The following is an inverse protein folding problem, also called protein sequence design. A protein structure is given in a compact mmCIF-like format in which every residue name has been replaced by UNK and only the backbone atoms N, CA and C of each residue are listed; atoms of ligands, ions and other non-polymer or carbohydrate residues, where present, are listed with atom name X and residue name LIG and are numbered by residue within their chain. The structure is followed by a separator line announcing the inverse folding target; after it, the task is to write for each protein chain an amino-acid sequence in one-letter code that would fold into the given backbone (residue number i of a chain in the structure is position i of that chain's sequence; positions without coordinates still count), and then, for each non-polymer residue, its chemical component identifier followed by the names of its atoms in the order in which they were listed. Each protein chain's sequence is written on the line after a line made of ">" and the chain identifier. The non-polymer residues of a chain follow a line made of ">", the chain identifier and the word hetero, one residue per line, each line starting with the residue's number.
data_IF_541101689893
#
_entry.id   IF_541101689893
#
_cell.length_a   1.000
_cell.length_b   1.000
_cell.length_c   1.000
_cell.angle_alpha   90.00
_cell.angle_beta   90.00
_cell.angle_gamma   90.00
#
_symmetry.space_group_name_H-M   'P 1'
#
loop_
_entity.id
_entity.type
_entity.pdbx_description
1 polymer ?
#
# COMPACT_ATOMS: atom_id res chain seq x y z
N UNK A 1 20.27 -2.03 6.62
CA UNK A 1 19.10 -2.25 7.29
C UNK A 1 18.29 -3.19 6.38
N UNK A 2 17.31 -3.56 6.93
CA UNK A 2 16.38 -4.42 5.87
C UNK A 2 15.16 -3.78 6.42
N UNK A 3 14.56 -3.33 5.02
CA UNK A 3 13.45 -2.50 4.94
C UNK A 3 12.26 -3.62 4.45
N UNK A 4 11.01 -3.40 4.59
CA UNK A 4 9.67 -4.53 4.20
C UNK A 4 8.91 -3.11 4.09
N UNK A 5 8.11 -2.83 2.95
CA UNK A 5 7.15 -2.30 2.38
C UNK A 5 6.04 -2.59 1.98
N UNK A 6 4.79 -2.35 2.78
CA UNK A 6 3.61 -2.68 1.99
C UNK A 6 3.11 -1.26 1.08
N UNK A 7 2.58 -1.39 0.08
CA UNK A 7 1.97 -0.76 -1.40
C UNK A 7 1.22 -0.58 -0.93
N UNK A 8 0.60 0.84 -1.48
CA UNK A 8 -0.68 1.05 -1.28
C UNK A 8 -1.45 0.75 -2.79
N UNK A 9 -2.54 0.66 -3.38
CA UNK A 9 -3.36 0.35 -4.48
C UNK A 9 -2.40 1.14 -5.66
N UNK A 10 -3.20 0.21 -6.63
CA UNK A 10 -2.01 0.41 -7.85
C UNK A 10 -0.55 1.09 -8.02
N UNK A 11 0.27 0.98 -6.47
CA UNK A 11 1.26 1.46 -7.06
C UNK A 11 2.29 0.29 -6.99
N UNK A 12 3.20 0.66 -8.46
CA UNK A 12 4.06 -0.74 -9.02
C UNK A 12 5.29 -0.43 -7.51
N UNK A 13 5.27 -2.28 -7.50
CA UNK A 13 6.04 -2.86 -6.48
C UNK A 13 7.80 -2.31 -6.44
N UNK A 14 7.83 -2.27 -8.17
CA UNK A 14 9.69 -2.08 -8.56
C UNK A 14 9.82 -0.83 -8.32
N UNK A 15 9.26 0.51 -9.52
CA UNK A 15 9.07 1.62 -8.83
C UNK A 15 8.98 2.00 -7.12
N UNK A 16 7.91 1.54 -6.16
CA UNK A 16 8.43 2.20 -5.36
C UNK A 16 9.21 1.39 -4.14
N UNK A 17 9.68 0.08 -4.72
CA UNK A 17 10.89 -0.35 -3.96
C UNK A 17 12.09 0.86 -4.84
N UNK A 18 12.30 1.17 -5.83
CA UNK A 18 13.54 2.20 -6.23
C UNK A 18 13.19 3.52 -5.54
N UNK A 19 12.51 3.82 -5.39
CA UNK A 19 11.84 5.57 -4.37
C UNK A 19 12.10 5.44 -3.11
N UNK A 20 12.16 4.01 -2.45
CA UNK A 20 12.34 3.73 -1.14
C UNK A 20 14.28 3.69 -0.89
N UNK A 21 14.47 2.95 -1.61
CA UNK A 21 16.07 2.89 -1.74
C UNK A 21 16.88 4.32 -2.48
N UNK A 22 16.74 5.24 -2.97
CA UNK A 22 16.52 6.54 -3.18
C UNK A 22 17.05 7.28 -1.77
N UNK A 23 16.35 6.94 -0.78
CA UNK A 23 16.09 7.72 0.81
C UNK A 23 16.89 6.42 1.53
N UNK A 24 16.97 5.38 1.35
CA UNK A 24 17.29 4.44 2.60
C UNK A 24 19.04 3.44 1.84
N UNK A 25 20.06 4.37 1.35
CA UNK A 25 20.78 3.84 0.19
C UNK A 25 21.70 2.54 1.85
N UNK A 26 22.10 1.64 0.62
CA UNK A 26 22.46 0.55 1.36
C UNK A 26 21.49 -0.41 2.29
N UNK A 27 20.28 -0.57 2.25
CA UNK A 27 19.35 -0.80 2.58
C UNK A 27 18.78 -2.14 1.40
N UNK A 28 18.64 -3.59 2.36
CA UNK A 28 17.85 -4.67 1.45
C UNK A 28 16.29 -4.38 1.40
N UNK A 29 15.19 -3.88 0.26
CA UNK A 29 14.26 -3.54 0.57
C UNK A 29 13.37 -4.55 -0.36
N UNK A 30 12.15 -5.31 0.47
CA UNK A 30 11.43 -5.86 0.05
C UNK A 30 10.03 -5.29 0.11
N UNK A 31 9.43 -5.49 -1.07
CA UNK A 31 7.92 -4.65 -1.36
C UNK A 31 6.61 -6.00 -1.36
N UNK A 32 6.03 -5.70 -0.28
CA UNK A 32 4.30 -6.80 -0.09
C UNK A 32 3.53 -5.71 -0.62
N UNK A 33 2.52 -6.39 -2.07
CA UNK A 33 1.46 -5.71 -2.71
C UNK A 33 0.12 -6.92 -2.20
N UNK A 34 -0.21 -6.63 -1.00
CA UNK A 34 -1.54 -7.45 -0.62
C UNK A 34 -2.57 -7.38 -1.82
N UNK A 35 -2.35 -9.27 -2.12
CA UNK A 35 -3.38 -9.97 -3.29
C UNK A 35 -5.05 -9.88 -2.59
N UNK A 36 -4.87 -10.49 -1.36
CA UNK A 36 -5.92 -10.03 -0.51
C UNK A 36 -5.54 -9.84 0.97
N UNK A 37 -6.42 -8.68 1.26
CA UNK A 37 -5.91 -7.71 2.00
C UNK A 37 -6.69 -8.36 3.26
N UNK A 38 -7.52 -9.02 3.23
CA UNK A 38 -8.10 -10.29 4.34
C UNK A 38 -8.22 -11.11 4.82
N UNK A 39 -6.60 -11.68 4.13
CA UNK A 39 -6.24 -13.38 3.89
C UNK A 39 -4.89 -12.99 5.32
N UNK A 40 -5.31 -13.41 6.80
CA UNK A 40 -3.96 -13.25 7.89
C UNK A 40 -3.22 -14.13 7.25
N UNK A 41 -3.56 -15.38 6.98
CA UNK A 41 -2.38 -16.35 6.64
C UNK A 41 -1.12 -16.01 5.57
N UNK A 42 -1.86 -15.68 4.23
CA UNK A 42 -1.39 -14.78 3.20
C UNK A 42 -0.20 -14.02 4.12
N UNK A 43 -0.63 -12.43 5.11
CA UNK A 43 -0.14 -11.55 5.65
C UNK A 43 1.04 -12.16 6.55
N UNK A 44 0.74 -13.38 7.27
CA UNK A 44 1.94 -14.30 8.13
C UNK A 44 2.96 -14.77 7.72
N UNK A 45 2.56 -15.48 6.15
CA UNK A 45 3.78 -16.12 5.41
C UNK A 45 4.99 -15.02 4.64
N UNK A 46 3.93 -14.11 4.26
CA UNK A 46 4.98 -12.84 3.51
C UNK A 46 5.75 -12.46 4.61
N UNK A 47 5.24 -12.03 5.76
CA UNK A 47 5.85 -11.34 7.20
C UNK A 47 7.17 -12.16 7.92
N UNK A 48 6.61 -13.57 7.66
CA UNK A 48 7.72 -14.57 7.64
C UNK A 48 8.97 -14.70 7.08
N UNK A 49 8.45 -14.92 5.94
CA UNK A 49 9.42 -14.82 4.59
C UNK A 49 10.67 -14.37 4.88
N UNK A 50 10.25 -12.96 4.87
CA UNK A 50 11.69 -11.84 5.17
C UNK A 50 11.61 -10.70 6.67
N UNK A 51 12.29 -11.77 7.32
CA UNK A 51 11.93 -10.45 8.93
C UNK A 51 12.83 -9.26 8.74
N UNK A 52 12.34 -8.32 9.37
CA UNK A 52 12.85 -6.60 8.63
C UNK A 52 12.77 -6.03 9.75
N UNK A 53 14.13 -5.15 10.09
CA UNK A 53 14.41 -4.09 10.94
C UNK A 53 13.33 -2.94 10.88
N UNK A 54 12.77 -2.14 9.80
CA UNK A 54 11.32 -1.27 9.68
C UNK A 54 10.49 -1.88 8.56
N UNK A 55 9.64 -1.62 9.02
CA UNK A 55 8.22 -1.90 8.31
C UNK A 55 7.39 -0.40 7.96
N UNK A 56 7.19 -0.20 6.90
CA UNK A 56 6.47 1.03 6.37
C UNK A 56 5.54 0.90 5.08
N UNK A 57 4.52 0.85 5.68
CA UNK A 57 2.88 1.12 5.20
C UNK A 57 2.84 2.26 4.50
N UNK A 58 2.32 2.35 3.18
CA UNK A 58 2.02 3.64 2.36
C UNK A 58 0.69 3.38 1.85
N UNK A 59 -0.09 4.55 2.34
CA UNK A 59 -1.45 4.64 2.01
C UNK A 59 -2.40 3.12 2.54
N UNK A 60 -3.30 2.64 1.81
CA UNK A 60 -3.53 1.73 1.80
C UNK A 60 -2.70 0.57 2.20
N UNK A 61 -1.12 0.59 2.23
CA UNK A 61 -0.47 -0.23 3.12
C UNK A 61 -0.34 0.04 4.04
N UNK A 62 -0.94 1.20 4.65
CA UNK A 62 -0.79 1.58 5.90
C UNK A 62 -1.91 1.12 6.61
N UNK A 63 -2.92 0.49 6.29
CA UNK A 63 -4.58 -0.07 6.64
C UNK A 63 -4.29 -1.60 6.36
N UNK A 64 -3.59 -2.04 5.98
CA UNK A 64 -3.16 -3.28 6.00
C UNK A 64 -2.27 -3.67 7.03
N UNK A 65 -1.57 -3.14 7.26
CA UNK A 65 -0.44 -2.72 8.58
C UNK A 65 -1.58 -3.05 9.62
N UNK A 66 -2.31 -1.95 9.79
CA UNK A 66 -3.39 -1.54 11.24
C UNK A 66 -3.90 -2.80 11.37
N UNK A 67 -4.79 -3.34 10.35
CA UNK A 67 -5.44 -4.75 10.48
C UNK A 67 -4.39 -5.41 10.78
N UNK A 68 -3.16 -6.04 10.36
CA UNK A 68 -2.83 -7.33 10.60
C UNK A 68 -1.48 -6.78 12.00
N UNK A 69 -1.57 -5.81 12.59
CA UNK A 69 -0.31 -5.13 13.53
C UNK A 69 -0.23 -6.50 14.98
N UNK A 70 -0.81 -7.17 14.80
CA UNK A 70 -0.24 -8.32 15.70
C UNK A 70 0.36 -9.37 15.13
N UNK A 71 0.80 -9.43 13.79
CA UNK A 71 2.11 -10.40 13.24
C UNK A 71 2.87 -9.50 12.87
N UNK A 72 3.16 -8.38 13.14
CA UNK A 72 4.28 -7.78 13.14
C UNK A 72 5.56 -7.48 14.25
N UNK A 73 6.88 -7.95 14.54
CA UNK A 73 7.31 -8.16 15.59
C UNK A 73 7.54 -7.01 16.50
N UNK A 74 7.38 -7.07 17.53
CA UNK A 74 7.32 -6.13 18.49
C UNK A 74 8.76 -5.06 18.80
N UNK A 75 9.98 -5.78 18.49
CA UNK A 75 11.25 -5.08 18.53
C UNK A 75 11.19 -4.16 16.90
N UNK A 76 10.85 -4.79 15.86
CA UNK A 76 10.95 -4.01 14.71
C UNK A 76 9.91 -2.38 14.72
N UNK A 77 10.59 -1.54 13.97
CA UNK A 77 10.43 -0.11 13.85
C UNK A 77 8.91 -0.03 12.52
N UNK A 78 8.13 0.63 13.04
CA UNK A 78 7.23 0.90 12.23
C UNK A 78 6.62 1.67 11.57
N UNK A 79 6.70 2.03 10.49
CA UNK A 79 5.97 3.79 9.75
C UNK A 79 5.01 3.71 8.86
N UNK A 80 4.21 4.73 8.86
CA UNK A 80 2.96 4.97 8.03
C UNK A 80 3.48 6.20 7.10
N UNK A 81 3.08 6.15 5.67
CA UNK A 81 3.37 7.17 4.88
C UNK A 81 1.82 7.23 4.07
N UNK A 82 1.11 9.03 4.55
CA UNK A 82 -0.15 8.77 4.38
C UNK A 82 -1.22 8.04 4.81
N UNK A 83 -1.26 7.77 6.01
CA UNK A 83 -2.01 6.68 6.70
C UNK A 83 -3.56 7.02 6.61
N UNK A 84 -4.42 6.06 6.41
CA UNK A 84 -5.78 5.95 6.48
C UNK A 84 -5.80 4.96 7.38
N UNK A 85 -7.42 4.90 8.12
CA UNK A 85 -8.01 3.79 8.88
C UNK A 85 -8.92 3.43 8.04
N UNK A 86 -9.59 4.05 7.52
CA UNK A 86 -10.74 4.06 6.80
C UNK A 86 -10.35 4.61 4.84
N UNK A 87 -10.91 3.60 3.96
CA UNK A 87 -10.61 4.46 2.43
C UNK A 87 -11.57 5.51 2.31
N UNK A 88 -13.22 5.04 2.76
CA UNK A 88 -14.22 6.59 2.59
C UNK A 88 -14.29 7.70 3.14
N UNK A 89 -13.93 8.68 2.71
CA UNK A 89 -14.18 9.91 3.34
C UNK A 89 -15.73 10.02 4.34
N UNK A 90 -16.64 8.88 3.97
CA UNK A 90 -18.06 9.26 5.09
C UNK A 90 -17.51 9.02 6.08
N UNK A 91 -16.49 7.94 6.51
CA UNK A 91 -15.86 7.59 8.03
C UNK A 91 -15.27 8.30 9.02
N UNK A 92 -15.18 9.55 8.10
CA UNK A 92 -13.64 10.68 8.52
C UNK A 92 -12.73 10.45 9.51
N UNK A 93 -11.45 9.20 8.86
CA UNK A 93 -10.54 8.35 9.35
C UNK A 93 -9.37 8.43 7.95
N UNK A 94 -9.48 9.33 8.00
CA UNK A 94 -8.17 9.97 7.05
C UNK A 94 -8.40 9.53 4.92
N UNK A 95 -9.81 8.49 4.83
CA UNK A 95 -9.84 8.73 3.34
C UNK A 95 -10.73 9.83 2.55
N UNK A 96 -10.07 10.28 1.22
CA UNK A 96 -10.88 11.22 0.71
C UNK A 96 -11.82 10.64 -0.02
N UNK A 97 -11.64 9.78 -0.76
CA UNK A 97 -12.59 8.97 -1.80
C UNK A 97 -14.33 8.80 -1.36
N UNK A 98 -15.05 9.76 -2.09
CA UNK A 98 -16.82 8.78 -1.33
C UNK A 98 -16.96 7.49 -1.92
N UNK A 99 -18.21 7.36 -1.21
CA UNK A 99 -18.67 5.75 -1.54
C UNK A 99 -18.96 5.77 -3.05
N UNK A 100 -19.67 6.84 -3.11
CA UNK A 100 -20.13 6.87 -4.89
C UNK A 100 -18.96 7.15 -5.93
N UNK A 101 -17.90 7.60 -5.80
CA UNK A 101 -16.28 7.87 -6.22
C UNK A 101 -15.83 6.48 -6.07
N UNK A 102 -15.82 5.65 -5.36
CA UNK A 102 -15.05 4.04 -5.46
C UNK A 102 -16.16 3.38 -6.25
N UNK A 103 -17.67 3.18 -6.01
CA UNK A 103 -18.15 2.42 -6.68
C UNK A 103 -18.45 2.47 -7.74
N UNK A 104 -18.27 3.71 -8.24
CA UNK A 104 -18.22 4.05 -9.71
C UNK A 104 -16.63 3.45 -10.48
N UNK A 105 -15.87 3.51 -9.71
CA UNK A 105 -14.29 3.34 -10.05
C UNK A 105 -14.85 1.78 -10.03
N UNK A 106 -15.40 1.01 -8.98
CA UNK A 106 -15.26 -0.24 -9.80
C UNK A 106 -16.14 -0.72 -10.79
N UNK A 107 -17.27 -0.01 -10.83
CA UNK A 107 -17.60 -0.38 -11.80
C UNK A 107 -16.66 -0.04 -13.31
N UNK A 108 -16.00 1.29 -13.35
CA UNK A 108 -15.34 1.04 -14.71
C UNK A 108 -14.22 -0.14 -14.67
N UNK A 109 -13.89 -0.60 -13.33
CA UNK A 109 -12.33 -1.38 -13.43
C UNK A 109 -13.17 -3.01 -13.88
N UNK A 110 -14.45 -2.96 -13.96
CA UNK A 110 -15.46 -4.43 -13.84
C UNK A 110 -15.58 -4.25 -15.70
N UNK A 111 -15.95 -3.00 -16.57
CA UNK A 111 -16.34 -3.17 -17.70
C UNK A 111 -15.46 -2.68 -18.30
N UNK A 112 -14.22 -2.47 -18.27
CA UNK A 112 -13.31 -1.50 -19.33
C UNK A 112 -12.16 -2.03 -19.13
N UNK A 113 -11.00 -1.57 -20.66
CA UNK A 113 -9.67 -1.91 -19.95
C UNK A 113 -9.30 -1.51 -18.47
N UNK A 114 -8.50 -1.99 -18.01
CA UNK A 114 -8.12 -1.32 -16.62
C UNK A 114 -7.23 -0.42 -17.39
N UNK A 115 -6.69 0.03 -18.09
CA UNK A 115 -5.38 1.12 -18.70
C UNK A 115 -6.15 2.56 -18.41
N UNK A 116 -7.34 2.89 -18.73
CA UNK A 116 -7.92 4.19 -18.62
C UNK A 116 -8.16 4.36 -17.33
N UNK A 117 -8.91 3.64 -16.01
CA UNK A 117 -9.30 4.16 -15.11
C UNK A 117 -7.90 4.51 -14.04
N UNK A 118 -6.63 3.51 -14.44
CA UNK A 118 -5.54 3.87 -13.98
C UNK A 118 -5.01 5.20 -14.30
N UNK A 119 -5.02 4.88 -15.62
CA UNK A 119 -4.78 6.83 -16.07
C UNK A 119 -5.37 8.08 -15.82
N UNK A 120 -6.31 7.64 -15.23
CA UNK A 120 -6.83 8.63 -14.57
C UNK A 120 -6.37 8.92 -13.10
N UNK A 121 -6.40 7.45 -12.51
CA UNK A 121 -5.66 8.10 -10.92
C UNK A 121 -4.49 8.72 -10.97
N UNK A 122 -3.51 7.77 -12.05
CA UNK A 122 -2.54 8.44 -11.98
C UNK A 122 -2.08 9.96 -12.20
N UNK A 123 -2.92 10.24 -13.21
CA UNK A 123 -2.99 11.64 -13.30
C UNK A 123 -3.82 13.02 -12.03
N UNK A 124 -4.35 12.47 -11.86
CA UNK A 124 -4.80 12.96 -9.82
C UNK A 124 -4.10 12.79 -9.00
N UNK A 125 -2.95 12.12 -9.08
CA UNK A 125 -1.77 11.78 -7.97
C UNK A 125 -1.04 13.22 -7.75
N UNK A 126 -0.57 13.48 -7.16
CA UNK A 126 1.02 14.73 -7.00
C UNK A 126 2.01 13.99 -7.00
N UNK A 127 2.01 13.20 -7.26
CA UNK A 127 3.41 11.98 -7.59
C UNK A 127 3.37 11.71 -8.70
N UNK A 128 4.48 11.57 -8.90
CA UNK A 128 5.39 11.24 -10.31
C UNK A 128 4.63 9.96 -10.88
N UNK A 129 3.83 9.32 -10.64
CA UNK A 129 4.11 7.86 -11.03
C UNK A 129 4.73 7.62 -12.65
N UNK A 130 5.51 6.29 -12.89
CA UNK A 130 5.45 5.70 -14.34
C UNK A 130 4.20 5.78 -14.87
N UNK A 131 4.62 6.43 -16.37
CA UNK A 131 3.19 6.66 -17.05
C UNK A 131 3.62 5.53 -18.11
#
# INVERSE_FOLDING_TARGET
>A
MRITAISGWAIPTEWFSEQIGRHFTNSEINVIYPVNPFDTEEARRKLDEKPADLYLGYSLGSLWMFKHRNLFPKTSIKAVLAPILAFTREHDMGGKTSTMQLNYLIKLLKRSKIEDPLADFYANCDIPFPK
#
